data_IF_035406129310
#
_entry.id   IF_035406129310
#
_cell.length_a   1.000
_cell.length_b   1.000
_cell.length_c   1.000
_cell.angle_alpha   90.00
_cell.angle_beta   90.00
_cell.angle_gamma   90.00
#
_symmetry.space_group_name_H-M   'P 1'
#
loop_
_entity.id
_entity.type
_entity.pdbx_description
1 polymer ?
#
# COMPACT_ATOMS: atom_id res chain seq x y z
N UNK A 1 15.13 17.83 13.10
CA UNK A 1 13.86 17.08 13.19
C UNK A 1 13.53 16.35 11.64
N UNK A 2 13.17 15.16 11.68
CA UNK A 2 12.94 14.16 10.50
C UNK A 2 11.87 13.54 10.92
N UNK A 3 11.08 13.59 10.09
CA UNK A 3 9.98 12.81 9.80
C UNK A 3 10.07 11.56 8.88
N UNK A 4 9.12 9.96 9.04
CA UNK A 4 9.30 8.69 8.59
C UNK A 4 7.77 8.47 8.09
N UNK A 5 7.63 8.02 7.16
CA UNK A 5 6.75 7.46 6.55
C UNK A 5 7.17 5.94 6.85
N UNK A 6 5.49 5.76 7.56
CA UNK A 6 5.57 3.97 8.03
C UNK A 6 4.54 3.25 7.04
N UNK A 7 3.60 4.05 6.36
CA UNK A 7 2.72 3.21 5.58
C UNK A 7 2.26 4.02 4.18
N UNK A 8 2.07 3.47 2.93
CA UNK A 8 1.62 4.14 1.83
C UNK A 8 0.75 3.53 1.03
N UNK A 9 -0.76 3.93 1.27
CA UNK A 9 -1.98 3.82 -0.20
C UNK A 9 -2.01 4.23 -1.22
N UNK A 10 -2.28 3.37 -1.94
CA UNK A 10 -2.06 3.83 -3.55
C UNK A 10 -3.62 3.43 -4.42
N UNK A 11 -4.14 4.08 -4.23
CA UNK A 11 -5.53 3.79 -5.35
C UNK A 11 -5.16 3.58 -6.49
N UNK A 12 -5.98 2.47 -7.07
CA UNK A 12 -5.82 1.86 -8.12
C UNK A 12 -6.44 1.20 -8.94
N UNK A 13 -6.84 1.17 -9.99
CA UNK A 13 -7.87 0.35 -10.71
C UNK A 13 -7.76 -1.23 -10.88
N UNK A 14 -6.22 -1.92 -10.78
CA UNK A 14 -5.76 -3.02 -10.82
C UNK A 14 -4.74 -2.82 -9.92
N UNK A 15 -5.55 -3.82 -8.68
CA UNK A 15 -4.47 -3.82 -7.52
C UNK A 15 -3.20 -5.05 -7.29
N UNK A 16 -3.56 -5.89 -7.58
CA UNK A 16 -2.81 -7.11 -7.94
C UNK A 16 -1.94 -6.62 -9.36
N UNK A 17 -2.03 -6.63 -10.46
CA UNK A 17 -1.14 -5.69 -11.44
C UNK A 17 -0.12 -4.85 -11.00
N UNK A 18 -0.43 -3.89 -10.52
CA UNK A 18 0.29 -2.63 -9.56
C UNK A 18 1.05 -3.05 -8.85
N UNK A 19 0.34 -3.62 -7.78
CA UNK A 19 1.15 -4.50 -6.72
C UNK A 19 2.07 -5.55 -7.00
N UNK A 20 1.84 -6.10 -8.12
CA UNK A 20 2.98 -6.99 -9.15
C UNK A 20 4.08 -6.30 -9.70
N UNK A 21 3.73 -5.28 -10.12
CA UNK A 21 4.76 -3.87 -11.34
C UNK A 21 6.40 -3.47 -9.67
N UNK A 22 5.34 -3.39 -8.55
CA UNK A 22 6.18 -2.69 -7.67
C UNK A 22 6.80 -3.83 -6.73
N UNK A 23 6.19 -5.17 -6.39
CA UNK A 23 7.34 -5.74 -6.21
C UNK A 23 8.45 -6.80 -6.62
N UNK A 24 8.82 -5.65 -8.00
CA UNK A 24 9.61 -6.04 -8.77
C UNK A 24 10.65 -5.01 -8.63
N UNK A 25 9.63 -3.36 -8.22
CA UNK A 25 10.63 -2.19 -7.30
C UNK A 25 11.10 -2.55 -6.58
N UNK A 26 10.66 -3.15 -5.37
CA UNK A 26 11.16 -3.34 -4.11
C UNK A 26 11.93 -4.37 -4.02
N UNK A 27 11.89 -5.79 -4.74
CA UNK A 27 12.56 -7.41 -4.69
C UNK A 27 11.84 -7.76 -3.61
N UNK A 28 10.57 -7.66 -3.43
CA UNK A 28 9.95 -8.24 -2.63
C UNK A 28 8.60 -9.20 -3.29
N UNK A 29 8.16 -10.21 -2.71
CA UNK A 29 7.15 -10.81 -3.09
C UNK A 29 5.82 -10.21 -2.56
N UNK A 30 4.69 -10.84 -3.57
CA UNK A 30 3.65 -10.17 -3.34
C UNK A 30 2.87 -11.03 -2.08
N UNK A 31 2.00 -10.65 -1.39
CA UNK A 31 1.43 -11.99 -0.39
C UNK A 31 0.86 -13.68 -1.34
N UNK A 32 1.01 -14.37 -0.91
CA UNK A 32 0.75 -15.55 -1.39
C UNK A 32 -1.01 -15.82 -1.66
N UNK A 33 -1.58 -15.25 -0.68
CA UNK A 33 -3.18 -14.97 -0.92
C UNK A 33 -3.40 -14.28 -1.83
N UNK A 34 -2.48 -13.32 -2.52
CA UNK A 34 -3.39 -11.88 -3.34
C UNK A 34 -3.57 -12.78 -4.99
N UNK A 35 -5.16 -12.54 -4.94
CA UNK A 35 -5.45 -12.94 -6.46
C UNK A 35 -5.57 -11.74 -7.71
N UNK A 36 -5.84 -12.08 -8.77
CA UNK A 36 -6.40 -11.27 -9.72
C UNK A 36 -7.32 -10.70 -9.28
N UNK A 37 -8.08 -9.25 -9.17
CA UNK A 37 -9.43 -9.13 -8.88
C UNK A 37 -9.94 -8.61 -7.28
N UNK A 38 -8.96 -9.01 -6.34
CA UNK A 38 -9.04 -8.37 -5.32
C UNK A 38 -9.24 -7.35 -5.47
N UNK A 39 -9.85 -6.93 -4.00
CA UNK A 39 -10.22 -5.14 -4.06
C UNK A 39 -8.62 -4.14 -3.22
N UNK A 40 -8.21 -4.91 -3.13
CA UNK A 40 -6.57 -4.62 -2.00
C UNK A 40 -5.65 -5.60 -2.31
N UNK A 41 -4.57 -5.07 -2.40
CA UNK A 41 -2.98 -5.94 -2.43
C UNK A 41 -2.23 -5.31 -1.46
N UNK A 42 -1.48 -6.04 -0.95
CA UNK A 42 -0.48 -5.05 -0.10
C UNK A 42 1.01 -5.80 -0.05
N UNK A 43 1.97 -4.93 0.07
CA UNK A 43 3.29 -5.13 -0.18
C UNK A 43 4.43 -4.33 1.33
N UNK A 44 5.15 -5.37 1.74
CA UNK A 44 5.88 -5.26 3.08
C UNK A 44 7.34 -5.50 2.77
N UNK A 45 7.99 -4.23 2.09
CA UNK A 45 9.25 -4.54 1.32
C UNK A 45 10.20 -4.00 2.71
N UNK A 46 11.44 -4.74 3.07
CA UNK A 46 12.07 -4.56 4.12
C UNK A 46 13.14 -3.31 3.99
N UNK A 47 12.50 -2.39 4.97
CA UNK A 47 13.33 -0.96 4.93
C UNK A 47 12.79 0.28 4.34
N UNK A 48 11.93 -0.09 4.29
CA UNK A 48 10.62 0.63 3.20
C UNK A 48 9.30 0.79 3.71
N UNK A 49 8.07 1.92 3.93
CA UNK A 49 7.05 2.13 3.85
C UNK A 49 6.51 1.01 3.71
N UNK A 50 5.25 -0.03 4.37
CA UNK A 50 4.29 -0.84 4.04
C UNK A 50 3.69 -0.38 2.92
N UNK A 51 3.30 -0.98 1.64
CA UNK A 51 2.10 0.08 0.97
C UNK A 51 1.31 -0.93 0.72
N UNK A 52 -0.34 -0.62 0.57
CA UNK A 52 -1.33 -0.82 -0.04
C UNK A 52 -1.73 -0.29 -0.91
N UNK A 53 -2.25 -1.02 -1.93
CA UNK A 53 -2.89 -0.99 -2.78
C UNK A 53 -4.30 -0.92 -2.49
N UNK A 54 -5.45 -0.07 -2.93
CA UNK A 54 -6.68 0.01 -2.96
C UNK A 54 -7.32 -0.07 -4.38
N UNK A 55 -8.51 -0.76 -4.64
CA UNK A 55 -8.99 -0.59 -5.63
C UNK A 55 -10.02 0.39 -5.95
N UNK A 56 -9.64 1.14 -6.65
CA UNK A 56 -10.63 2.41 -6.55
C UNK A 56 -11.28 1.93 -8.24
N UNK A 57 -12.35 1.91 -8.54
CA UNK A 57 -13.08 1.53 -9.43
C UNK A 57 -13.50 3.00 -10.44
N UNK A 58 -13.69 4.11 -9.24
CA UNK A 58 -13.72 5.27 -10.39
C UNK A 58 -12.80 5.82 -11.02
N UNK A 59 -11.66 5.91 -9.97
CA UNK A 59 -10.36 6.07 -10.13
C UNK A 59 -10.15 7.79 -10.25
N UNK A 60 -10.67 8.22 -9.30
CA UNK A 60 -10.36 9.74 -8.93
C UNK A 60 -10.24 10.16 -8.01
N UNK A 61 -9.62 9.19 -6.57
CA UNK A 61 -9.59 9.68 -5.32
C UNK A 61 -7.90 9.49 -5.00
N UNK A 62 -7.55 10.01 -4.10
CA UNK A 62 -6.44 9.88 -3.72
C UNK A 62 -6.16 10.02 -2.20
N UNK A 63 -6.15 8.55 -1.21
CA UNK A 63 -6.65 8.40 0.05
C UNK A 63 -5.16 8.44 1.15
N UNK A 64 -4.76 9.34 1.96
CA UNK A 64 -3.54 9.53 3.11
C UNK A 64 -4.36 8.49 4.24
N UNK A 65 -3.98 7.11 4.23
CA UNK A 65 -4.54 6.70 5.65
C UNK A 65 -3.35 6.81 6.57
N UNK A 66 -3.71 7.07 7.80
CA UNK A 66 -3.30 7.22 9.41
C UNK A 66 -2.83 6.12 9.88
N UNK A 67 -1.99 5.31 10.42
CA UNK A 67 -2.06 4.16 11.30
C UNK A 67 -2.93 4.72 12.80
N UNK A 68 -3.81 3.45 13.24
CA UNK A 68 -4.65 3.72 14.75
C UNK A 68 -3.58 4.46 15.28
N UNK A 69 -2.06 3.60 15.67
CA UNK A 69 -0.76 3.94 16.50
C UNK A 69 -0.23 5.62 16.08
N UNK A 70 -0.30 5.76 15.19
CA UNK A 70 0.15 7.41 14.55
C UNK A 70 -1.17 8.65 15.23
N UNK A 71 -2.00 8.30 15.17
CA UNK A 71 -3.35 9.10 16.14
C UNK A 71 -3.25 9.12 17.51
N UNK A 72 -2.73 7.72 17.99
CA UNK A 72 -2.61 7.70 19.41
C UNK A 72 -1.32 8.41 19.70
N UNK A 73 0.11 8.46 19.39
CA UNK A 73 1.05 9.17 19.32
C UNK A 73 0.99 10.84 19.30
N UNK A 74 -0.27 11.24 19.34
CA UNK A 74 -0.56 12.33 18.69
C UNK A 74 -1.14 13.50 19.98
N UNK A 75 -0.98 13.20 21.35
CA UNK A 75 -1.51 14.00 22.46
C UNK A 75 -0.18 13.66 23.56
#
# INVERSE_FOLDING_TARGET
MSARIRNLGIDCRDTYALAGSWAQVFDCPRQPEDVPGDPEAMLLPPGWPDVLFLADPEGDEFCVFGSAAERAAGT
#
